data_IF_942308033855
#
_entry.id   IF_942308033855
#
_cell.length_a   1.000
_cell.length_b   1.000
_cell.length_c   1.000
_cell.angle_alpha   90.00
_cell.angle_beta   90.00
_cell.angle_gamma   90.00
#
_symmetry.space_group_name_H-M   'P 1'
#
loop_
_entity.id
_entity.type
_entity.pdbx_description
1 polymer ?
#
# COMPACT_ATOMS: atom_id res chain seq x y z
N UNK A 1 -9.46 16.67 18.97
CA UNK A 1 -8.35 16.55 18.48
C UNK A 1 -8.24 16.18 16.90
N UNK A 2 -7.90 16.96 16.16
CA UNK A 2 -8.09 16.39 14.84
C UNK A 2 -7.39 14.91 14.78
N UNK A 3 -7.34 14.25 13.59
CA UNK A 3 -6.91 12.92 13.44
C UNK A 3 -6.36 13.15 12.08
N UNK A 4 -5.74 11.83 11.07
CA UNK A 4 -5.50 11.68 9.95
C UNK A 4 -6.23 10.92 9.48
N UNK A 5 -6.63 10.64 8.33
CA UNK A 5 -7.87 9.65 7.68
C UNK A 5 -7.35 9.20 6.61
N UNK A 6 -6.74 9.37 5.79
CA UNK A 6 -6.53 8.80 4.59
C UNK A 6 -5.71 9.54 3.58
N UNK A 7 -4.98 8.55 2.49
CA UNK A 7 -4.09 9.62 1.18
C UNK A 7 -5.00 9.07 0.06
N UNK A 8 -5.02 9.55 -0.72
CA UNK A 8 -5.82 9.54 -2.38
C UNK A 8 -4.15 9.02 -3.29
N UNK A 9 -4.40 8.70 -4.44
CA UNK A 9 -3.92 7.95 -5.31
C UNK A 9 -4.50 7.90 -6.28
N UNK A 10 -4.08 8.17 -7.75
CA UNK A 10 -4.16 7.90 -9.06
C UNK A 10 -3.81 6.36 -9.60
N UNK A 11 -5.01 5.56 -10.17
CA UNK A 11 -4.29 4.29 -10.41
C UNK A 11 -4.31 4.75 -11.89
N UNK A 12 -3.51 3.57 -12.38
CA UNK A 12 -3.24 3.05 -13.48
C UNK A 12 -4.19 2.26 -14.19
N UNK A 13 -4.61 1.32 -13.59
CA UNK A 13 -4.86 -0.27 -13.87
C UNK A 13 -6.11 -0.23 -12.16
N UNK A 14 -7.31 -0.11 -12.28
CA UNK A 14 -8.02 0.43 -11.21
C UNK A 14 -8.20 -1.35 -10.56
N UNK A 15 -8.53 -2.22 -11.36
CA UNK A 15 -8.48 -3.73 -10.49
C UNK A 15 -7.69 -4.43 -10.19
N UNK A 16 -6.26 -3.83 -10.99
CA UNK A 16 -5.55 -4.75 -10.54
C UNK A 16 -4.34 -4.12 -9.28
N UNK A 17 -5.13 -2.47 -9.11
CA UNK A 17 -4.12 -1.95 -7.79
C UNK A 17 -5.23 -2.48 -6.30
N UNK A 18 -6.52 -2.52 -6.32
CA UNK A 18 -7.18 -3.10 -5.97
C UNK A 18 -7.07 -4.45 -5.14
N UNK A 19 -6.42 -5.61 -6.35
CA UNK A 19 -6.27 -6.90 -6.56
C UNK A 19 -4.95 -6.59 -5.76
N UNK A 20 -3.61 -5.74 -5.83
CA UNK A 20 -2.28 -5.68 -5.13
C UNK A 20 -2.84 -5.10 -3.46
N UNK A 21 -3.68 -4.27 -3.38
CA UNK A 21 -3.53 -4.16 -1.67
C UNK A 21 -4.85 -4.93 -0.79
N UNK A 22 -5.57 -5.27 -1.91
CA UNK A 22 -6.73 -6.40 -0.60
C UNK A 22 -5.99 -7.35 -0.52
N UNK A 23 -5.91 -8.70 -1.86
CA UNK A 23 -5.56 -9.97 -1.79
C UNK A 23 -3.76 -9.92 -1.81
N UNK A 24 -3.02 -9.16 -2.00
CA UNK A 24 -1.99 -9.52 -1.99
C UNK A 24 -0.89 -9.09 -0.64
N UNK A 25 -1.85 -7.66 -0.06
CA UNK A 25 -1.34 -6.77 0.73
C UNK A 25 -2.20 -7.14 2.27
N UNK A 26 -3.00 -7.59 1.50
CA UNK A 26 -4.43 -8.00 2.88
C UNK A 26 -5.57 -7.20 3.71
N UNK A 27 -5.11 -5.75 2.91
CA UNK A 27 -5.82 -5.13 3.33
C UNK A 27 -7.49 -5.36 2.86
N UNK A 28 -8.41 -4.53 3.33
CA UNK A 28 -9.95 -4.81 3.15
C UNK A 28 -10.42 -3.62 2.33
N UNK A 29 -11.08 -4.59 1.00
CA UNK A 29 -11.83 -3.52 0.13
C UNK A 29 -13.48 -2.77 1.15
N UNK A 30 -13.14 -1.57 1.52
CA UNK A 30 -13.99 -1.36 1.88
C UNK A 30 -15.02 -0.89 1.58
N UNK A 31 -15.09 -0.11 0.85
CA UNK A 31 -15.95 0.52 -0.54
C UNK A 31 -15.93 0.88 -1.74
N UNK A 32 -16.63 0.72 -3.05
CA UNK A 32 -16.19 1.73 -4.14
C UNK A 32 -17.34 2.72 -4.23
N UNK A 33 -17.27 3.56 -5.12
CA UNK A 33 -17.80 4.71 -5.19
C UNK A 33 -17.61 4.90 -6.78
N UNK A 34 -18.54 5.64 -7.37
CA UNK A 34 -18.72 6.34 -8.66
C UNK A 34 -18.69 7.48 -8.56
N UNK A 35 -18.02 8.39 -9.02
CA UNK A 35 -18.41 9.93 -9.49
C UNK A 35 -18.58 9.96 -10.93
N UNK A 36 -19.79 10.62 -11.15
CA UNK A 36 -20.65 10.67 -12.20
C UNK A 36 -19.59 12.01 -13.00
N UNK A 37 -18.99 11.09 -14.30
CA UNK A 37 -18.26 11.84 -15.33
C UNK A 37 -16.73 11.73 -15.21
N UNK A 38 -16.52 11.48 -14.03
CA UNK A 38 -15.24 11.75 -13.48
C UNK A 38 -14.01 10.47 -13.51
N UNK A 39 -14.43 10.08 -12.16
CA UNK A 39 -13.77 8.86 -11.63
C UNK A 39 -14.50 7.50 -11.11
N UNK A 40 -14.28 6.44 -10.90
CA UNK A 40 -14.05 5.45 -9.98
C UNK A 40 -13.25 5.37 -8.90
N UNK A 41 -14.00 5.10 -7.78
CA UNK A 41 -12.80 5.19 -6.69
C UNK A 41 -13.18 3.75 -6.18
N UNK A 42 -11.75 3.46 -4.99
CA UNK A 42 -12.49 2.18 -4.43
C UNK A 42 -11.41 2.66 -3.22
N UNK A 43 -11.62 2.14 -1.79
CA UNK A 43 -11.37 2.31 -0.67
C UNK A 43 -11.04 1.31 0.38
N UNK A 44 -9.33 1.43 0.59
CA UNK A 44 -8.71 0.07 0.82
C UNK A 44 -7.93 0.13 1.94
N UNK A 45 -8.37 -0.63 3.13
CA UNK A 45 -7.20 -0.58 4.69
C UNK A 45 -8.27 -1.23 5.39
N UNK A 46 -7.60 -1.50 6.54
CA UNK A 46 -8.08 -1.65 7.69
C UNK A 46 -9.68 -1.39 8.04
N UNK A 47 -9.46 -0.84 8.26
CA UNK A 47 -11.38 0.34 8.59
C UNK A 47 -11.34 1.69 8.07
N UNK A 48 -12.41 2.63 8.22
CA UNK A 48 -12.35 3.56 8.01
C UNK A 48 -11.77 4.35 8.72
N UNK A 49 -10.68 4.03 9.64
CA UNK A 49 -9.76 5.37 10.22
C UNK A 49 -8.42 4.79 9.94
N UNK A 50 -8.22 3.98 9.12
CA UNK A 50 -6.85 3.58 8.40
C UNK A 50 -7.06 2.96 7.02
N UNK A 51 -6.95 4.02 5.40
CA UNK A 51 -7.18 3.46 4.18
C UNK A 51 -6.36 4.57 3.60
N UNK A 52 -6.80 4.05 2.17
CA UNK A 52 -5.93 4.51 1.02
C UNK A 52 -7.30 4.62 0.19
N UNK A 53 -7.47 5.80 -0.28
CA UNK A 53 -8.38 6.26 -1.91
C UNK A 53 -7.92 5.72 -2.86
N UNK A 54 -8.11 4.93 -3.53
CA UNK A 54 -7.57 4.68 -4.98
C UNK A 54 -8.34 5.16 -6.30
N UNK A 55 -8.13 5.95 -6.79
CA UNK A 55 -8.67 6.87 -7.68
C UNK A 55 -8.40 6.43 -9.23
N UNK A 56 -9.48 6.12 -9.61
CA UNK A 56 -9.11 5.93 -11.25
C UNK A 56 -9.89 6.84 -11.83
N UNK A 57 -9.23 8.18 -13.18
CA UNK A 57 -9.66 9.11 -13.42
C UNK A 57 -10.29 8.76 -14.77
N UNK A 58 -11.42 8.31 -15.26
CA UNK A 58 -12.42 8.29 -16.43
C UNK A 58 -12.17 9.19 -17.52
N UNK A 59 -11.44 10.32 -17.63
CA UNK A 59 -11.04 11.56 -17.89
C UNK A 59 -9.87 11.03 -19.14
N UNK A 60 -9.48 11.59 -20.04
CA UNK A 60 -7.99 11.35 -20.53
C UNK A 60 -7.18 12.76 -20.07
N UNK A 61 -6.10 11.75 -19.68
CA UNK A 61 -5.16 12.47 -18.94
C UNK A 61 -3.31 12.18 -19.17
N UNK A 62 -2.84 13.20 -18.93
CA UNK A 62 -1.49 12.81 -19.39
C UNK A 62 -0.83 11.72 -18.13
N UNK A 63 0.29 10.99 -19.00
CA UNK A 63 0.88 9.77 -17.98
C UNK A 63 1.19 10.81 -15.87
N UNK A 64 0.82 9.75 -15.19
CA UNK A 64 0.65 9.90 -13.75
C UNK A 64 2.46 9.54 -13.55
N UNK A 65 2.61 10.90 -12.82
CA UNK A 65 4.30 11.33 -12.28
C UNK A 65 4.26 10.77 -10.79
N UNK A 66 5.30 10.03 -10.68
CA UNK A 66 5.28 9.88 -9.11
C UNK A 66 6.34 11.69 -8.55
N UNK A 67 6.88 11.78 -8.99
CA UNK A 67 7.30 12.92 -8.84
C UNK A 67 8.65 12.85 -7.73
N UNK A 68 9.38 13.88 -6.96
CA UNK A 68 10.47 14.17 -6.63
C UNK A 68 9.83 14.60 -5.16
N UNK A 69 9.02 14.62 -4.58
CA UNK A 69 7.80 14.80 -3.22
C UNK A 69 7.25 14.00 -2.23
N UNK A 70 7.31 12.48 -3.33
CA UNK A 70 6.11 11.65 -2.56
C UNK A 70 7.83 10.67 -2.50
N UNK A 71 7.45 9.94 -1.24
CA UNK A 71 8.47 8.80 -0.77
C UNK A 71 8.03 7.30 -0.94
N UNK A 72 7.05 7.48 -0.06
CA UNK A 72 6.35 5.86 -0.23
C UNK A 72 4.92 6.02 1.18
N UNK A 73 4.13 5.14 0.87
CA UNK A 73 2.98 4.96 1.46
C UNK A 73 3.89 3.55 2.63
N UNK A 74 3.44 3.19 3.74
CA UNK A 74 3.52 2.76 4.77
C UNK A 74 2.52 1.48 5.54
N UNK A 75 2.88 0.50 5.29
CA UNK A 75 1.88 -0.97 5.82
C UNK A 75 2.20 -1.69 6.86
N UNK A 76 1.73 -1.78 7.73
CA UNK A 76 1.96 -2.87 8.98
C UNK A 76 1.32 -4.04 8.28
N UNK A 77 2.22 -5.25 8.24
CA UNK A 77 1.53 -6.36 7.39
C UNK A 77 1.60 -7.60 8.53
N UNK A 78 0.54 -8.58 8.80
CA UNK A 78 0.33 -9.52 9.53
C UNK A 78 1.29 -10.35 9.16
N UNK A 79 2.34 -11.01 10.77
CA UNK A 79 3.16 -12.15 10.67
C UNK A 79 4.12 -11.52 10.41
N UNK A 80 4.89 -12.95 9.77
CA UNK A 80 6.63 -12.94 9.95
C UNK A 80 6.89 -11.80 8.44
N UNK A 81 7.43 -10.86 8.24
CA UNK A 81 8.14 -10.01 7.41
C UNK A 81 8.61 -10.85 6.14
N UNK A 82 9.60 -11.35 6.48
CA UNK A 82 10.25 -12.15 5.60
C UNK A 82 9.60 -13.29 4.59
N UNK A 83 8.52 -13.94 5.61
CA UNK A 83 7.98 -15.06 4.83
C UNK A 83 6.86 -13.90 3.96
N UNK A 84 6.51 -12.41 4.13
CA UNK A 84 5.35 -12.10 3.29
C UNK A 84 6.11 -11.59 1.96
N UNK A 85 7.41 -11.45 2.56
CA UNK A 85 8.49 -10.93 1.11
C UNK A 85 8.18 -12.03 0.05
N UNK A 86 8.61 -13.86 0.69
CA UNK A 86 8.85 -14.14 -0.06
C UNK A 86 7.36 -14.77 -1.09
N UNK A 87 6.30 -14.65 -0.04
CA UNK A 87 5.36 -15.43 -1.19
C UNK A 87 4.88 -13.55 -1.38
N UNK A 88 4.85 -12.56 -1.53
CA UNK A 88 4.71 -11.46 -2.54
C UNK A 88 5.74 -11.64 -3.73
N UNK A 89 7.00 -12.20 -3.77
CA UNK A 89 7.83 -12.55 -4.96
C UNK A 89 7.55 -13.72 -5.76
N UNK A 90 6.65 -14.55 -5.14
CA UNK A 90 6.52 -15.46 -5.94
C UNK A 90 4.72 -15.36 -6.73
N UNK A 91 4.36 -14.07 -6.04
CA UNK A 91 3.00 -13.27 -6.66
C UNK A 91 3.17 -12.35 -7.78
N UNK A 92 4.52 -12.24 -8.21
CA UNK A 92 5.39 -11.36 -9.43
C UNK A 92 5.28 -9.66 -8.51
N UNK A 93 5.23 -9.61 -7.13
CA UNK A 93 5.50 -8.27 -6.82
C UNK A 93 7.04 -8.06 -6.09
N UNK A 94 7.16 -6.77 -7.32
CA UNK A 94 8.51 -6.38 -7.08
C UNK A 94 9.44 -5.96 -5.90
N UNK A 95 10.33 -6.62 -5.75
CA UNK A 95 10.93 -5.84 -4.07
C UNK A 95 11.77 -4.94 -4.40
N UNK A 96 11.65 -3.99 -3.98
CA UNK A 96 12.91 -2.88 -3.70
C UNK A 96 14.08 -3.20 -2.84
N UNK A 97 13.70 -3.03 -2.26
CA UNK A 97 14.87 -3.47 -0.90
C UNK A 97 14.27 -4.06 0.30
N UNK A 98 14.71 -4.94 1.03
CA UNK A 98 14.74 -5.90 2.36
C UNK A 98 14.27 -7.27 1.90
N UNK A 99 14.16 -7.44 2.88
CA UNK A 99 14.01 -7.42 4.26
C UNK A 99 14.60 -7.25 4.88
N UNK A 100 14.95 -6.04 6.09
CA UNK A 100 15.92 -5.80 6.63
C UNK A 100 15.69 -5.28 7.96
N UNK A 101 16.61 -5.09 9.13
CA UNK A 101 16.20 -4.05 9.96
C UNK A 101 15.65 -2.45 9.84
N UNK A 102 15.04 -1.94 10.59
CA UNK A 102 14.80 -0.45 10.44
C UNK A 102 16.14 -0.02 11.05
N UNK A 103 16.64 1.41 10.58
CA UNK A 103 17.16 2.40 11.23
C UNK A 103 16.59 2.37 12.84
N UNK A 104 18.07 1.94 13.24
CA UNK A 104 17.61 1.65 15.20
C UNK A 104 17.86 0.19 15.40
N UNK A 105 16.95 -0.77 14.32
CA UNK A 105 17.34 -2.27 14.59
C UNK A 105 16.35 -2.97 15.26
N UNK A 106 15.16 -1.97 15.43
CA UNK A 106 13.77 -2.69 16.21
C UNK A 106 13.12 -3.41 15.37
N UNK A 107 12.67 -3.06 14.09
CA UNK A 107 11.77 -4.11 12.98
C UNK A 107 12.06 -4.16 11.93
N UNK A 108 11.63 -5.64 11.31
CA UNK A 108 12.04 -5.76 10.00
C UNK A 108 11.18 -4.76 9.19
N UNK A 109 11.53 -4.44 8.07
CA UNK A 109 11.23 -3.54 6.95
C UNK A 109 11.22 -4.13 5.70
N UNK A 110 10.58 -3.79 4.95
CA UNK A 110 11.07 -4.04 3.11
C UNK A 110 10.11 -3.28 2.22
N UNK A 111 10.44 -3.00 1.19
CA UNK A 111 10.06 -1.82 0.10
C UNK A 111 9.48 -2.34 -0.91
N UNK A 112 8.36 -2.45 -1.80
CA UNK A 112 7.89 -3.37 -2.72
C UNK A 112 7.13 -2.16 -3.70
N UNK A 113 7.04 -2.18 -4.81
CA UNK A 113 6.24 -1.57 -5.44
C UNK A 113 4.98 -1.74 -6.59
N UNK A 114 4.37 -1.20 -5.61
CA UNK A 114 2.64 -1.42 -6.33
C UNK A 114 2.52 -1.18 -7.56
N UNK A 115 1.20 -1.69 -8.58
CA UNK A 115 1.15 -1.82 -9.94
C UNK A 115 1.18 -0.21 -10.51
N UNK A 116 1.48 0.68 -9.64
CA UNK A 116 1.61 2.29 -10.45
C UNK A 116 2.94 2.57 -10.34
N UNK A 117 3.89 1.96 -10.01
CA UNK A 117 5.21 2.54 -9.85
C UNK A 117 5.00 3.16 -8.44
N UNK A 118 4.56 3.07 -7.01
CA UNK A 118 4.24 3.65 -5.74
C UNK A 118 5.21 2.74 -5.36
N UNK A 119 6.49 3.52 -4.23
CA UNK A 119 6.89 2.56 -2.90
C UNK A 119 6.03 2.20 -2.25
N UNK A 120 6.14 0.67 -1.42
CA UNK A 120 5.22 0.87 -0.35
C UNK A 120 6.38 0.27 0.57
N UNK A 121 6.22 1.06 1.92
CA UNK A 121 7.31 -0.04 2.77
C UNK A 121 6.05 -0.60 3.73
N UNK A 122 6.48 -1.90 3.90
CA UNK A 122 6.02 -3.19 4.89
C UNK A 122 6.93 -2.91 6.02
N UNK A 123 5.78 -3.13 6.89
CA UNK A 123 6.51 -3.40 8.30
C UNK A 123 6.37 -4.63 8.70
N UNK A 124 7.07 -5.09 9.59
CA UNK A 124 6.24 -6.06 10.85
C UNK A 124 5.47 -5.16 11.40
N UNK A 125 4.26 -6.16 12.05
CA UNK A 125 3.58 -5.81 13.80
C UNK A 125 4.65 -5.18 14.79
N UNK A 126 3.79 -3.88 14.93
CA UNK A 126 4.77 -4.06 16.45
C UNK A 126 4.84 -4.43 17.38
N UNK A 127 3.76 -5.27 17.83
CA UNK A 127 3.56 -6.21 19.04
C UNK A 127 4.68 -7.40 18.56
N UNK A 128 4.84 -7.81 17.39
CA UNK A 128 6.21 -8.66 17.30
C UNK A 128 7.03 -8.27 17.15
N UNK A 129 7.78 -7.13 16.90
CA UNK A 129 8.82 -5.88 17.35
C UNK A 129 9.05 -6.21 18.89
N UNK A 130 7.94 -5.74 19.82
CA UNK A 130 8.05 -5.42 20.99
C UNK A 130 8.49 -7.13 21.71
N UNK A 131 7.69 -7.62 20.84
CA UNK A 131 7.88 -9.32 21.72
C UNK A 131 9.27 -9.97 21.39
N UNK A 132 9.92 -9.13 20.60
CA UNK A 132 11.30 -10.22 20.01
C UNK A 132 12.36 -9.22 21.04
N UNK A 133 12.47 -8.44 21.52
CA UNK A 133 13.09 -7.21 22.19
C UNK A 133 13.65 -7.94 23.47
#
# INVERSE_FOLDING_TARGET
MPRYLHTSIFVNDFEESIKFYTEKLGLKLLDRAHFEGNADMAFVGRDWDSYIELVYDLEEHEPYQLGSRYEHLAIEVDGDLPAVCERLKAQGVKLIKGPKKSPGGSRWIAFVEDPNGIPVELLEPKAAAAGAA
#
